data_IF_508308322568
#
_entry.id   IF_508308322568
#
_cell.length_a   1.000
_cell.length_b   1.000
_cell.length_c   1.000
_cell.angle_alpha   90.00
_cell.angle_beta   90.00
_cell.angle_gamma   90.00
#
_symmetry.space_group_name_H-M   'P 1'
#
loop_
_entity.id
_entity.type
_entity.pdbx_description
1 polymer ?
#
# COMPACT_ATOMS: atom_id res chain seq x y z
N UNK A 1 -13.02 11.81 14.41
CA UNK A 1 -12.08 11.61 13.20
C UNK A 1 -13.29 11.07 11.99
N UNK A 2 -12.19 11.84 10.43
CA UNK A 2 -13.50 10.83 9.79
C UNK A 2 -12.57 9.36 9.55
N UNK A 3 -14.10 8.59 9.08
CA UNK A 3 -13.49 7.02 8.93
C UNK A 3 -12.66 7.12 7.70
N UNK A 4 -11.18 6.68 7.90
CA UNK A 4 -10.60 6.04 6.53
C UNK A 4 -11.37 4.93 5.52
N UNK A 5 -11.69 5.55 4.62
CA UNK A 5 -12.34 4.37 3.63
C UNK A 5 -13.69 4.80 3.94
N UNK A 6 -13.72 5.51 4.19
CA UNK A 6 -15.68 5.75 4.49
C UNK A 6 -16.21 5.47 3.01
N UNK A 7 -17.41 5.08 3.37
CA UNK A 7 -18.28 4.61 1.79
C UNK A 7 -18.56 5.33 0.88
N UNK A 8 -18.43 6.89 1.11
CA UNK A 8 -18.79 7.49 0.06
C UNK A 8 -17.74 8.59 -0.91
N UNK A 9 -16.56 7.99 -0.54
CA UNK A 9 -15.50 8.96 -1.32
C UNK A 9 -14.27 7.85 -1.49
N UNK A 10 -14.05 6.84 -1.41
CA UNK A 10 -13.18 5.75 -1.68
C UNK A 10 -13.99 5.15 -2.83
N UNK A 11 -13.10 4.95 -4.10
CA UNK A 11 -13.86 4.32 -5.52
C UNK A 11 -13.41 3.05 -5.28
N UNK A 12 -13.36 2.93 -4.22
CA UNK A 12 -12.73 1.36 -3.92
C UNK A 12 -14.20 0.09 -3.98
N UNK A 13 -13.79 -1.78 -4.19
CA UNK A 13 -14.92 -1.78 -4.11
C UNK A 13 -15.10 -2.29 -2.81
N UNK A 14 -16.33 -2.15 -2.65
CA UNK A 14 -16.97 -2.35 -0.77
C UNK A 14 -16.41 -3.21 -0.36
N UNK A 15 -16.25 -4.49 -0.80
CA UNK A 15 -15.62 -5.64 -0.36
C UNK A 15 -13.96 -5.41 -0.11
N UNK A 16 -13.35 -4.31 -0.35
CA UNK A 16 -12.08 -4.52 0.27
C UNK A 16 -12.15 -3.60 1.08
N UNK A 17 -12.63 -2.87 1.19
CA UNK A 17 -12.38 -1.51 2.14
C UNK A 17 -12.26 -1.78 3.88
N UNK A 18 -13.26 -2.45 4.31
CA UNK A 18 -12.81 -3.28 5.40
C UNK A 18 -11.28 -3.67 5.99
N UNK A 19 -10.49 -4.17 4.99
CA UNK A 19 -9.08 -4.59 5.24
C UNK A 19 -8.11 -3.22 5.26
N UNK A 20 -8.52 -2.91 4.22
CA UNK A 20 -7.95 -1.59 4.10
C UNK A 20 -8.06 -0.08 5.06
N UNK A 21 -9.34 -0.12 5.83
CA UNK A 21 -9.60 0.71 6.72
C UNK A 21 -8.62 -0.07 8.16
N UNK A 22 -8.50 -1.29 8.29
CA UNK A 22 -7.73 -2.27 9.52
C UNK A 22 -6.66 -1.81 9.01
N UNK A 23 -5.92 -2.13 8.19
CA UNK A 23 -4.75 -1.31 7.78
C UNK A 23 -3.96 0.32 7.70
N UNK A 24 -5.25 0.74 7.40
CA UNK A 24 -4.87 1.91 7.73
C UNK A 24 -4.59 2.42 9.24
N UNK A 25 -5.81 2.15 9.85
CA UNK A 25 -5.95 2.06 11.48
C UNK A 25 -4.92 1.25 11.74
N UNK A 26 -3.78 0.43 12.04
CA UNK A 26 -2.96 -0.29 12.40
C UNK A 26 -1.81 0.84 12.09
N UNK A 27 -1.89 1.30 10.76
CA UNK A 27 -0.04 2.05 10.50
C UNK A 27 -0.42 3.52 11.34
N UNK A 28 -1.63 3.49 11.34
CA UNK A 28 -1.62 5.29 12.27
C UNK A 28 -1.14 4.90 13.30
N UNK A 29 -2.21 4.27 14.25
CA UNK A 29 -1.95 3.86 15.95
C UNK A 29 -1.04 2.75 16.17
N UNK A 30 -0.62 1.80 15.85
CA UNK A 30 0.36 0.54 16.11
C UNK A 30 1.69 0.44 15.35
N UNK A 31 2.53 0.88 16.45
CA UNK A 31 3.78 0.66 16.14
C UNK A 31 4.01 -0.77 15.54
N UNK A 32 3.37 -1.76 16.05
CA UNK A 32 3.50 -3.08 15.73
C UNK A 32 3.09 -3.36 14.04
N UNK A 33 2.11 -2.69 13.91
CA UNK A 33 1.21 -2.89 12.52
C UNK A 33 2.61 -2.15 11.64
N UNK A 34 3.44 -1.02 11.87
CA UNK A 34 4.36 -0.67 11.14
C UNK A 34 5.38 -1.44 10.63
N UNK A 35 5.60 -2.31 12.05
CA UNK A 35 7.21 -2.95 11.97
C UNK A 35 6.82 -4.05 11.37
N UNK A 36 5.72 -4.39 11.47
CA UNK A 36 5.33 -5.67 10.98
C UNK A 36 5.23 -5.76 8.83
N UNK A 37 4.38 -4.44 8.93
CA UNK A 37 4.68 -3.99 7.07
C UNK A 37 6.40 -4.07 6.71
N UNK A 38 7.40 -3.73 7.83
CA UNK A 38 8.91 -3.76 7.39
C UNK A 38 9.33 -5.09 7.39
N UNK A 39 8.88 -5.76 8.45
CA UNK A 39 9.66 -7.08 8.71
C UNK A 39 9.87 -7.55 7.48
N UNK A 40 11.23 -8.07 7.59
CA UNK A 40 12.09 -8.94 6.47
C UNK A 40 12.81 -8.09 5.95
N UNK A 41 11.94 -6.85 5.41
CA UNK A 41 12.34 -6.06 4.28
C UNK A 41 13.78 -5.69 4.76
N UNK A 42 14.82 -4.89 3.61
CA UNK A 42 16.11 -4.51 4.09
C UNK A 42 15.80 -2.98 4.63
N UNK A 43 14.79 -2.62 5.01
CA UNK A 43 14.42 -1.39 5.80
C UNK A 43 14.01 -1.59 6.96
N UNK A 44 13.78 -2.69 7.24
CA UNK A 44 13.43 -3.10 9.14
C UNK A 44 13.79 -2.50 10.07
N UNK A 45 15.11 -2.33 10.22
CA UNK A 45 15.66 -1.77 10.98
C UNK A 45 16.11 -0.60 10.80
N UNK A 46 16.49 0.84 9.49
CA UNK A 46 16.31 1.87 9.20
C UNK A 46 14.93 2.67 9.54
N UNK A 47 13.98 1.96 9.91
CA UNK A 47 12.27 2.45 9.80
C UNK A 47 12.01 1.80 11.80
N UNK A 48 12.51 0.92 11.92
CA UNK A 48 12.40 0.65 13.55
C UNK A 48 11.07 1.97 14.02
N UNK A 49 11.83 2.67 13.90
CA UNK A 49 11.39 4.10 15.20
C UNK A 49 10.42 4.71 14.11
N UNK A 50 9.93 4.47 13.08
CA UNK A 50 9.13 5.38 12.29
C UNK A 50 7.70 6.00 12.52
N UNK A 51 7.34 7.32 12.66
CA UNK A 51 6.34 7.54 12.84
C UNK A 51 5.66 7.55 11.73
N UNK A 52 3.95 7.39 11.25
CA UNK A 52 3.26 7.91 10.39
C UNK A 52 3.35 9.39 10.34
N UNK A 53 3.28 9.83 8.93
CA UNK A 53 2.94 11.35 8.18
C UNK A 53 1.46 11.12 7.88
N UNK A 54 0.76 10.68 8.24
CA UNK A 54 -0.85 10.72 7.74
C UNK A 54 -1.30 11.93 7.63
N UNK A 55 -1.13 12.97 8.50
CA UNK A 55 -1.61 14.44 9.05
C UNK A 55 -1.03 15.26 7.56
N UNK A 56 0.25 14.89 7.24
CA UNK A 56 0.95 15.80 6.32
C UNK A 56 0.51 15.00 4.95
N UNK A 57 0.04 13.62 4.50
CA UNK A 57 -0.32 12.97 3.78
C UNK A 57 -1.98 13.99 3.25
N UNK A 58 -2.76 14.08 4.57
CA UNK A 58 -3.79 14.64 4.24
C UNK A 58 -3.95 15.79 3.49
N UNK A 59 -3.26 16.73 4.15
CA UNK A 59 -2.73 18.13 3.99
C UNK A 59 -2.33 18.06 2.48
N UNK A 60 -1.45 17.47 1.97
CA UNK A 60 -1.04 17.18 0.90
C UNK A 60 -2.07 16.90 -0.47
N UNK A 61 -3.34 16.06 0.14
CA UNK A 61 -4.02 15.69 -0.54
C UNK A 61 -5.08 16.55 -0.42
N UNK A 62 -5.52 18.18 -1.04
CA UNK A 62 -6.33 18.90 -1.05
C UNK A 62 -7.48 18.73 -0.20
N UNK A 63 -7.71 19.59 0.98
CA UNK A 63 -8.49 19.60 1.75
C UNK A 63 -9.84 19.73 1.82
N UNK A 64 -10.05 20.65 0.48
CA UNK A 64 -11.07 20.93 -0.27
C UNK A 64 -11.69 19.42 -1.20
N UNK A 65 -10.88 18.77 -0.61
CA UNK A 65 -11.87 17.14 -1.97
C UNK A 65 -12.36 16.48 -0.97
N UNK A 66 -13.78 16.30 -1.31
CA UNK A 66 -14.27 15.57 -0.31
C UNK A 66 -13.66 13.98 -0.14
N UNK A 67 -12.92 13.93 -0.34
CA UNK A 67 -12.23 12.42 -0.30
C UNK A 67 -11.56 12.50 1.13
N UNK A 68 -12.18 11.74 2.01
CA UNK A 68 -12.60 10.97 3.60
C UNK A 68 -10.88 10.32 3.25
N UNK A 69 -10.15 9.09 2.45
CA UNK A 69 -9.75 8.11 2.59
C UNK A 69 -7.95 9.70 1.51
N UNK A 70 -6.75 9.78 2.49
CA UNK A 70 -5.91 9.99 1.83
C UNK A 70 -4.96 9.11 1.66
N UNK A 71 -5.04 7.97 1.71
CA UNK A 71 -4.34 6.78 1.56
C UNK A 71 -4.34 6.60 -0.18
N UNK A 72 -5.71 6.30 -0.46
CA UNK A 72 -5.98 5.97 -1.71
C UNK A 72 -4.98 6.55 -3.30
N UNK A 73 -4.41 6.28 -3.88
CA UNK A 73 -3.60 6.75 -4.97
C UNK A 73 -4.23 6.31 -6.44
N UNK A 74 -3.72 6.65 -7.54
CA UNK A 74 -3.38 6.25 -8.52
C UNK A 74 -1.83 6.54 -8.94
N UNK A 75 -1.25 5.15 -9.49
CA UNK A 75 0.28 5.44 -10.03
C UNK A 75 -0.07 6.59 -11.14
N UNK A 76 -0.59 6.34 -12.28
CA UNK A 76 -0.67 7.56 -13.54
C UNK A 76 -1.79 7.10 -14.45
N UNK A 77 -2.34 7.91 -15.10
CA UNK A 77 -3.24 7.23 -16.07
C UNK A 77 -2.47 7.12 -17.32
N UNK A 78 -1.23 7.35 -17.26
CA UNK A 78 -0.39 6.85 -18.32
C UNK A 78 0.89 6.29 -17.84
N UNK A 79 1.28 5.56 -18.92
CA UNK A 79 3.15 4.66 -18.03
C UNK A 79 3.67 6.28 -18.19
N UNK A 80 5.15 6.36 -17.78
CA UNK A 80 6.16 6.87 -18.25
C UNK A 80 6.72 6.41 -19.33
N UNK A 81 7.14 7.64 -20.39
CA UNK A 81 7.49 7.03 -21.19
C UNK A 81 9.22 6.75 -21.56
N UNK A 82 9.51 7.62 -20.39
CA UNK A 82 11.19 7.79 -20.27
C UNK A 82 11.61 6.68 -19.57
N UNK A 83 11.30 6.02 -18.44
CA UNK A 83 11.20 5.25 -17.16
C UNK A 83 11.03 3.85 -17.38
N UNK A 84 12.33 2.91 -16.77
CA UNK A 84 11.70 1.46 -16.60
C UNK A 84 10.60 1.21 -16.35
N UNK A 85 9.38 2.02 -15.68
CA UNK A 85 8.28 1.78 -15.17
C UNK A 85 7.22 1.53 -16.12
N UNK A 86 8.00 1.29 -16.87
CA UNK A 86 7.25 0.90 -18.48
C UNK A 86 6.84 0.22 -18.25
N UNK A 87 5.95 -1.65 -18.62
CA UNK A 87 6.12 -2.38 -18.60
C UNK A 87 4.95 -2.61 -19.99
N UNK A 88 5.70 -2.97 -21.29
CA UNK A 88 4.40 -3.82 -22.29
C UNK A 88 3.51 -4.48 -22.12
N UNK A 89 2.11 -3.51 -22.39
CA UNK A 89 0.70 -3.44 -21.68
C UNK A 89 0.18 -3.37 -20.52
N UNK A 90 0.94 -2.55 -19.89
CA UNK A 90 0.92 -1.52 -18.41
C UNK A 90 -0.19 -0.82 -18.64
N UNK A 91 -1.37 -0.59 -18.07
CA UNK A 91 -2.69 0.66 -17.76
C UNK A 91 -2.22 0.88 -16.70
N UNK A 92 -3.16 2.05 -16.71
CA UNK A 92 -3.05 2.93 -15.40
C UNK A 92 -3.42 2.02 -14.54
N UNK A 93 -2.77 1.84 -13.02
CA UNK A 93 -2.98 1.22 -12.00
C UNK A 93 -3.45 1.86 -10.79
N UNK A 94 -4.18 1.27 -10.17
CA UNK A 94 -4.34 1.68 -8.57
C UNK A 94 -3.38 1.54 -7.36
N UNK A 95 -3.29 2.00 -6.49
CA UNK A 95 -2.62 1.79 -5.59
C UNK A 95 -3.43 1.90 -4.41
N UNK A 96 -3.82 0.63 -3.74
CA UNK A 96 -5.09 0.66 -2.98
C UNK A 96 -5.17 1.39 -1.82
N UNK A 97 -3.44 1.18 -1.24
CA UNK A 97 -3.18 2.19 0.00
C UNK A 97 -1.80 2.43 -0.41
N UNK A 98 -1.25 3.68 -0.58
CA UNK A 98 0.06 4.61 0.27
C UNK A 98 0.22 5.31 1.38
N UNK A 99 1.00 4.49 2.24
CA UNK A 99 1.38 5.40 3.60
C UNK A 99 2.33 5.78 3.49
N UNK A 100 3.40 6.99 4.46
CA UNK A 100 4.60 7.58 4.51
C UNK A 100 4.39 7.33 5.82
N UNK A 101 6.02 7.15 5.93
CA UNK A 101 6.53 6.61 7.44
C UNK A 101 7.96 7.60 7.20
N UNK A 102 8.24 8.41 8.60
CA UNK A 102 9.51 9.30 8.83
C UNK A 102 9.78 8.65 10.38
N UNK A 103 11.45 8.13 9.75
CA UNK A 103 11.97 8.11 10.73
C UNK A 103 12.69 8.92 11.83
N UNK A 104 13.53 8.65 13.17
CA UNK A 104 14.26 9.91 14.05
C UNK A 104 15.46 10.24 12.76
N UNK A 105 15.68 9.93 12.16
CA UNK A 105 16.91 10.50 11.12
C UNK A 105 16.21 11.29 10.03
N UNK A 106 15.21 11.57 9.78
CA UNK A 106 13.70 12.61 8.74
C UNK A 106 13.91 12.11 8.06
N UNK A 107 14.66 10.60 7.16
CA UNK A 107 13.91 9.70 6.12
C UNK A 107 12.32 9.58 6.04
N UNK A 108 12.06 9.30 4.71
CA UNK A 108 10.73 8.97 5.08
C UNK A 108 10.93 8.01 3.82
N UNK A 109 9.55 6.78 4.31
CA UNK A 109 9.80 5.57 3.30
C UNK A 109 8.34 5.53 2.78
N UNK A 110 8.00 5.19 1.70
CA UNK A 110 6.40 4.94 1.34
C UNK A 110 6.32 2.96 1.12
N UNK A 111 4.89 3.12 1.86
CA UNK A 111 4.77 1.72 1.98
C UNK A 111 3.24 1.73 0.84
N UNK A 112 3.55 1.20 -0.88
CA UNK A 112 2.97 1.03 -1.46
C UNK A 112 2.25 -0.45 -1.11
N UNK A 113 1.07 -0.53 -0.84
CA UNK A 113 -0.13 -1.52 -0.47
C UNK A 113 -1.19 -1.92 -1.26
N UNK A 114 -0.86 -3.22 -2.04
CA UNK A 114 -1.65 -4.16 -2.94
C UNK A 114 -2.66 -5.11 -1.64
N UNK A 115 -4.06 -5.14 -2.30
CA UNK A 115 -4.90 -6.19 -1.33
C UNK A 115 -5.64 -7.13 -2.90
N UNK A 116 -5.27 -8.62 -2.09
CA UNK A 116 -6.09 -9.18 -3.31
C UNK A 116 -6.63 -10.28 -2.53
N UNK A 117 -7.87 -10.49 -2.57
CA UNK A 117 -8.75 -11.49 -1.69
C UNK A 117 -8.46 -12.63 -2.27
N UNK A 118 -9.04 -13.61 -1.33
CA UNK A 118 -9.05 -14.83 -1.50
C UNK A 118 -8.93 -15.59 -2.85
N UNK A 119 -8.10 -16.26 -3.53
CA UNK A 119 -8.30 -16.84 -4.97
C UNK A 119 -8.60 -15.45 -5.66
N UNK A 120 -8.77 -14.21 -5.05
CA UNK A 120 -8.39 -13.02 -6.35
C UNK A 120 -7.01 -12.85 -7.58
N UNK A 121 -6.96 -13.19 -8.65
CA UNK A 121 -5.54 -13.26 -8.90
C UNK A 121 -5.42 -11.60 -9.66
N UNK A 122 -3.79 -11.30 -9.26
CA UNK A 122 -3.03 -10.18 -9.99
C UNK A 122 -3.38 -10.11 -11.55
N UNK A 123 -3.70 -8.68 -12.13
CA UNK A 123 -4.01 -8.90 -13.09
C UNK A 123 -2.55 -8.90 -13.77
N UNK A 124 -2.53 -9.17 -15.27
CA UNK A 124 -1.41 -9.49 -16.28
C UNK A 124 -0.40 -8.54 -16.32
N UNK A 125 0.87 -8.66 -15.57
CA UNK A 125 1.76 -7.35 -15.63
C UNK A 125 1.69 -6.57 -14.17
N UNK A 126 0.93 -6.74 -13.58
CA UNK A 126 0.41 -6.05 -12.17
C UNK A 126 1.78 -6.31 -11.19
N UNK A 127 2.10 -7.77 -10.70
CA UNK A 127 2.85 -7.75 -10.06
C UNK A 127 4.29 -6.93 -10.78
N UNK A 128 4.47 -7.78 -11.89
CA UNK A 128 5.90 -7.11 -12.66
C UNK A 128 6.13 -5.47 -12.03
N UNK A 129 4.84 -5.03 -12.33
CA UNK A 129 4.61 -3.34 -12.70
C UNK A 129 4.99 -2.53 -11.19
N UNK A 130 4.94 -3.05 -9.96
CA UNK A 130 4.59 -2.96 -8.72
C UNK A 130 6.15 -2.09 -8.08
N UNK A 131 7.21 -2.84 -8.13
CA UNK A 131 8.45 -2.41 -7.70
C UNK A 131 8.90 -1.27 -9.31
N UNK A 132 8.96 -1.15 -10.31
CA UNK A 132 9.56 -0.09 -11.18
C UNK A 132 8.24 1.02 -11.01
N UNK A 133 6.85 1.05 -10.53
CA UNK A 133 6.56 2.39 -10.08
C UNK A 133 6.68 2.74 -8.91
N UNK A 134 7.18 2.11 -7.61
CA UNK A 134 7.43 2.66 -7.19
C UNK A 134 8.66 3.34 -6.68
N UNK A 135 9.47 2.81 -7.20
CA UNK A 135 10.71 3.69 -7.72
C UNK A 135 10.67 5.06 -8.44
N UNK A 136 9.69 5.16 -9.73
CA UNK A 136 9.23 5.80 -10.72
C UNK A 136 8.41 7.14 -9.72
N UNK A 137 7.87 6.45 -8.20
CA UNK A 137 7.30 7.46 -7.97
C UNK A 137 8.62 7.99 -6.42
N UNK A 138 8.74 7.44 -6.09
CA UNK A 138 10.44 8.02 -5.30
C UNK A 138 10.95 9.23 -5.86
N UNK A 139 11.13 9.37 -7.49
CA UNK A 139 12.02 10.01 -7.95
C UNK A 139 11.42 11.49 -8.01
N UNK A 140 11.90 12.41 -7.42
CA UNK A 140 11.31 13.70 -7.23
C UNK A 140 11.02 14.22 -8.59
N UNK A 141 11.57 13.95 -9.91
CA UNK A 141 11.28 14.69 -11.01
C UNK A 141 9.65 14.54 -11.33
N UNK A 142 9.43 13.41 -11.13
CA UNK A 142 8.15 12.54 -11.38
C UNK A 142 7.06 13.04 -10.07
N UNK A 143 7.48 13.94 -8.93
CA UNK A 143 6.66 13.81 -8.00
C UNK A 143 5.24 14.38 -8.18
N UNK A 144 4.21 13.74 -7.94
CA UNK A 144 2.57 14.08 -7.94
C UNK A 144 2.46 15.31 -6.95
N UNK A 145 1.71 16.13 -7.54
CA UNK A 145 1.75 17.68 -6.48
C UNK A 145 0.58 17.08 -5.19
N UNK A 146 0.17 15.61 -5.33
CA UNK A 146 -0.81 15.15 -3.87
C UNK A 146 -0.05 13.79 -3.30
N UNK A 147 1.38 13.49 -3.63
CA UNK A 147 2.52 12.47 -2.90
C UNK A 147 3.24 13.36 -2.18
N UNK A 148 3.58 12.58 -0.79
CA UNK A 148 4.99 13.22 -0.29
C UNK A 148 5.82 12.86 -0.52
N UNK A 149 7.02 13.28 -1.20
CA UNK A 149 8.42 13.28 -1.16
C UNK A 149 8.54 12.17 0.26
N UNK A 150 9.62 11.32 -0.82
CA UNK A 150 10.48 10.25 0.22
C UNK A 150 11.39 9.56 -0.18
N UNK A 151 12.16 9.12 0.08
CA UNK A 151 13.69 8.55 -0.04
C UNK A 151 13.76 7.33 -0.23
N UNK A 152 12.48 6.47 0.36
CA UNK A 152 12.90 4.51 0.20
C UNK A 152 11.29 4.67 0.23
N UNK A 153 11.01 3.13 -0.35
CA UNK A 153 10.21 2.68 -0.83
C UNK A 153 9.86 1.51 -0.36
N UNK A 154 8.92 0.37 -0.05
CA UNK A 154 8.54 -0.82 0.24
C UNK A 154 7.08 -0.91 -0.39
N UNK A 155 7.13 -2.51 -1.41
CA UNK A 155 5.77 -2.43 -1.76
C UNK A 155 5.66 -4.00 -1.06
N UNK A 156 4.37 -4.21 -0.53
CA UNK A 156 3.43 -4.79 0.05
C UNK A 156 1.78 -5.30 -0.36
N UNK A 157 2.17 -6.61 -0.38
CA UNK A 157 1.01 -7.50 -0.94
C UNK A 157 0.56 -8.14 -0.10
N UNK A 158 -1.15 -7.93 0.19
CA UNK A 158 -1.70 -8.86 1.11
C UNK A 158 -2.49 -9.57 0.19
N UNK A 159 -2.64 -11.04 0.31
CA UNK A 159 -3.39 -11.73 -0.41
C UNK A 159 -3.32 -12.91 0.06
N UNK A 160 -4.52 -14.08 0.13
CA UNK A 160 -5.25 -14.86 0.90
C UNK A 160 -4.51 -15.98 0.25
N UNK A 161 -4.82 -17.38 0.72
CA UNK A 161 -4.67 -18.86 0.96
C UNK A 161 -5.22 -19.16 -0.78
N UNK A 162 -4.24 -19.73 -1.80
CA UNK A 162 -4.36 -19.66 -3.36
C UNK A 162 -4.30 -18.73 -4.41
N UNK A 163 -3.57 -18.14 -3.51
CA UNK A 163 -1.99 -17.07 -4.07
C UNK A 163 -1.05 -17.78 -4.41
N UNK A 164 -0.56 -17.76 -5.73
CA UNK A 164 0.74 -18.74 -5.60
C UNK A 164 2.01 -17.88 -5.49
N UNK A 165 2.40 -18.02 -3.98
CA UNK A 165 3.39 -16.88 -3.27
C UNK A 165 4.81 -16.91 -4.17
N UNK A 166 5.16 -18.38 -4.44
CA UNK A 166 6.68 -18.51 -5.24
C UNK A 166 6.22 -17.44 -6.64
N UNK A 167 5.34 -17.43 -7.42
CA UNK A 167 5.16 -16.59 -8.22
C UNK A 167 5.61 -15.22 -8.38
N UNK A 168 4.91 -14.59 -7.07
CA UNK A 168 4.67 -12.82 -6.99
C UNK A 168 5.66 -12.75 -5.93
N UNK A 169 6.56 -13.39 -5.06
CA UNK A 169 6.92 -13.00 -3.85
C UNK A 169 8.72 -12.29 -4.37
N UNK A 170 9.14 -12.69 -5.48
CA UNK A 170 9.88 -11.78 -6.83
C UNK A 170 9.96 -10.39 -6.80
N UNK A 171 8.50 -9.97 -6.90
CA UNK A 171 8.23 -9.00 -7.16
C UNK A 171 7.48 -7.60 -6.01
N UNK A 172 7.18 -8.46 -5.08
CA UNK A 172 7.07 -7.43 -3.68
C UNK A 172 8.16 -7.64 -2.65
N UNK A 173 8.44 -6.32 -1.97
CA UNK A 173 9.60 -6.37 -1.13
C UNK A 173 8.81 -7.38 0.38
N UNK A 174 7.45 -7.52 0.21
CA UNK A 174 7.06 -8.12 1.62
C UNK A 174 5.47 -8.57 0.80
N UNK A 175 4.93 -9.96 1.20
CA UNK A 175 4.06 -10.79 0.77
C UNK A 175 3.39 -11.49 2.47
N UNK A 176 2.16 -10.87 2.50
CA UNK A 176 1.28 -11.13 3.64
C UNK A 176 -0.21 -11.62 3.19
N UNK A 177 0.45 -13.00 4.12
CA UNK A 177 -1.26 -13.58 3.87
C UNK A 177 -2.03 -12.95 5.10
N UNK A 178 -3.53 -13.18 5.03
CA UNK A 178 -4.76 -12.44 5.63
C UNK A 178 -4.58 -13.19 6.78
N UNK A 179 -4.34 -14.33 6.56
CA UNK A 179 -4.54 -15.05 8.05
C UNK A 179 -3.26 -14.60 9.45
N UNK A 180 -2.28 -14.04 8.61
CA UNK A 180 -0.99 -13.57 9.12
C UNK A 180 -1.01 -11.87 9.67
N UNK A 181 -2.21 -11.16 9.10
CA UNK A 181 -2.60 -9.85 8.85
C UNK A 181 -3.55 -9.54 10.22
N UNK A 182 -4.68 -11.08 10.13
CA UNK A 182 -5.67 -10.57 11.48
C UNK A 182 -4.88 -10.59 12.93
N UNK A 183 -3.50 -10.84 13.50
CA UNK A 183 -3.40 -11.11 14.01
C UNK A 183 -2.55 -9.79 14.79
N UNK A 184 -2.39 -8.94 13.66
CA UNK A 184 -1.33 -8.03 14.05
C UNK A 184 -2.34 -6.51 14.08
N UNK A 185 -3.54 -6.52 13.10
CA UNK A 185 -4.34 -5.09 12.39
C UNK A 185 -5.42 -5.30 13.17
N UNK A 186 -5.73 -4.49 14.14
CA UNK A 186 -6.91 -4.31 15.04
C UNK A 186 -8.16 -4.10 13.97
N UNK A 187 -9.09 -4.84 14.51
CA UNK A 187 -10.08 -4.80 13.63
C UNK A 187 -10.15 -5.85 11.94
N UNK A 188 -9.12 -6.24 11.73
CA UNK A 188 -8.92 -6.94 10.17
C UNK A 188 -9.92 -7.59 10.01
N UNK A 189 -10.67 -8.12 9.12
CA UNK A 189 -12.04 -9.27 9.21
C UNK A 189 -11.24 -10.67 9.03
N UNK A 190 -12.09 -10.81 9.97
CA UNK A 190 -11.74 -12.41 9.93
C UNK A 190 -12.10 -13.55 9.12
N UNK A 191 -10.84 -14.20 8.41
CA UNK A 191 -10.84 -15.38 6.91
C UNK A 191 -11.81 -16.25 7.98
N UNK A 192 -13.02 -16.52 7.46
CA UNK A 192 -13.63 -17.63 7.75
C UNK A 192 -13.28 -18.89 7.16
N UNK A 193 -13.04 -20.15 7.94
CA UNK A 193 -12.35 -21.69 7.48
C UNK A 193 -13.26 -21.97 6.74
N UNK A 194 -14.45 -21.44 6.15
CA UNK A 194 -15.42 -22.11 5.38
C UNK A 194 -14.63 -21.43 3.75
N UNK A 195 -13.81 -21.42 3.64
CA UNK A 195 -13.41 -20.83 2.29
C UNK A 195 -12.23 -21.86 2.28
N UNK A 196 -11.83 -22.93 2.90
CA UNK A 196 -10.61 -23.79 2.85
C UNK A 196 -11.28 -24.95 1.69
N UNK A 197 -11.02 -25.19 0.70
CA UNK A 197 -11.75 -26.63 -0.10
C UNK A 197 -11.50 -27.93 0.64
#
# INVERSE_FOLDING_TARGET
MPEFYDHGTCRYQLAAQPYLAAIARGVRDEATSRMFLLDGTKYAQAYADAEPLWQEQWKKRDPTDSMTCPFWSNYWYEPCQSCDCRIDKSVSMEIDAIFFLRNSAGRKIALHIEMKRNREPLSIGQAEAYQPRAACFRDQRRARKTLLTHDDFVTVLFCGIGTDIRLVERHFDRVILHEHAQNVFPEYPQISKNYLP
#
